data_IF_546165435643
#
_entry.id   IF_546165435643
#
_cell.length_a   1.000
_cell.length_b   1.000
_cell.length_c   1.000
_cell.angle_alpha   90.00
_cell.angle_beta   90.00
_cell.angle_gamma   90.00
#
_symmetry.space_group_name_H-M   'P 1'
#
loop_
_entity.id
_entity.type
_entity.pdbx_description
1 polymer ?
#
# COMPACT_ATOMS: atom_id res chain seq x y z
N UNK A 1 -8.31 4.90 12.62
CA UNK A 1 -8.72 3.80 13.11
C UNK A 1 -8.36 3.18 14.23
N UNK A 2 -6.84 2.44 14.09
CA UNK A 2 -6.40 1.56 14.92
C UNK A 2 -6.03 2.20 16.43
N UNK A 3 -6.09 3.78 16.80
CA UNK A 3 -6.25 4.13 17.66
C UNK A 3 -7.23 3.71 18.97
N UNK A 4 -8.03 3.80 18.63
CA UNK A 4 -9.81 3.32 19.52
C UNK A 4 -9.43 2.08 19.95
N UNK A 5 -9.04 1.07 18.79
CA UNK A 5 -8.95 -0.08 18.88
C UNK A 5 -7.68 -0.68 19.76
N UNK A 6 -6.83 0.21 20.06
CA UNK A 6 -5.79 -0.32 20.90
C UNK A 6 -6.45 0.60 22.14
N UNK A 7 -7.21 1.07 22.84
CA UNK A 7 -7.92 1.39 24.04
C UNK A 7 -8.59 0.72 24.81
N UNK A 8 -8.13 0.22 26.28
CA UNK A 8 -8.71 -0.84 27.10
C UNK A 8 -10.18 0.24 27.27
N UNK A 9 -10.47 1.12 27.68
CA UNK A 9 -11.70 1.56 27.59
C UNK A 9 -12.98 1.63 26.66
N UNK A 10 -12.06 1.30 25.93
CA UNK A 10 -13.31 1.62 24.38
C UNK A 10 -13.97 0.43 24.14
N UNK A 11 -15.20 0.14 24.50
CA UNK A 11 -16.18 -1.19 24.73
C UNK A 11 -16.40 -2.17 24.11
N UNK A 12 -16.13 -1.90 22.55
CA UNK A 12 -16.48 -2.55 21.06
C UNK A 12 -14.71 -3.01 20.67
N UNK A 13 -13.94 -2.73 21.01
CA UNK A 13 -12.46 -2.85 20.48
C UNK A 13 -12.05 -4.12 19.93
N UNK A 14 -12.90 -5.36 20.67
CA UNK A 14 -12.73 -6.94 20.21
C UNK A 14 -13.63 -7.04 19.24
N UNK A 15 -15.05 -6.64 19.36
CA UNK A 15 -16.22 -6.87 18.03
C UNK A 15 -15.38 -6.21 16.68
N UNK A 16 -14.58 -4.44 16.67
CA UNK A 16 -14.36 -4.13 15.73
C UNK A 16 -12.35 -4.46 15.37
N UNK A 17 -11.99 -5.36 16.10
CA UNK A 17 -10.54 -5.87 15.98
C UNK A 17 -10.81 -7.43 15.16
N UNK A 18 -11.68 -8.03 15.87
CA UNK A 18 -12.36 -9.11 14.75
C UNK A 18 -13.13 -8.71 13.49
N UNK A 19 -13.82 -8.02 13.23
CA UNK A 19 -14.27 -7.73 12.24
C UNK A 19 -12.99 -6.99 11.07
N UNK A 20 -12.08 -6.39 11.38
CA UNK A 20 -10.64 -6.25 10.54
C UNK A 20 -10.13 -7.20 10.42
N UNK A 21 -9.78 -8.62 11.13
CA UNK A 21 -9.31 -9.73 11.08
C UNK A 21 -10.14 -10.45 10.52
N UNK A 22 -11.13 -10.22 10.14
CA UNK A 22 -12.38 -11.05 9.57
C UNK A 22 -12.09 -10.90 7.81
N UNK A 23 -11.80 -9.60 7.50
CA UNK A 23 -11.40 -9.05 6.21
C UNK A 23 -10.05 -9.49 5.69
N UNK A 24 -9.13 -9.92 6.30
CA UNK A 24 -7.78 -10.56 6.04
C UNK A 24 -8.44 -12.09 5.82
N UNK A 25 -8.80 -12.69 6.34
CA UNK A 25 -9.34 -14.27 6.14
C UNK A 25 -10.46 -14.74 4.95
N UNK A 26 -11.50 -13.23 4.75
CA UNK A 26 -12.38 -13.77 3.65
C UNK A 26 -12.18 -12.81 2.85
N UNK A 27 -12.49 -13.15 1.48
CA UNK A 27 -12.10 -12.09 0.33
C UNK A 27 -13.16 -12.38 -0.82
N UNK A 28 -14.05 -11.68 -0.95
CA UNK A 28 -15.11 -11.66 -1.99
C UNK A 28 -14.27 -12.12 -3.67
N UNK A 29 -13.02 -11.93 -3.68
CA UNK A 29 -12.36 -12.44 -5.41
C UNK A 29 -12.39 -11.30 -5.94
N UNK A 30 -12.04 -11.46 -7.47
CA UNK A 30 -11.42 -10.39 -8.12
C UNK A 30 -12.81 -9.91 -8.41
N UNK A 31 -13.95 -10.59 -8.86
CA UNK A 31 -14.99 -10.21 -10.21
C UNK A 31 -16.02 -9.60 -9.43
N UNK A 32 -16.37 -10.05 -7.85
CA UNK A 32 -16.90 -9.30 -6.81
C UNK A 32 -17.11 -7.69 -6.46
N UNK A 33 -15.15 -7.43 -6.29
CA UNK A 33 -14.59 -6.25 -6.26
C UNK A 33 -14.15 -5.81 -7.01
N UNK A 34 -14.09 -5.95 -8.37
CA UNK A 34 -14.45 -5.43 -9.80
C UNK A 34 -15.75 -4.82 -10.01
N UNK A 35 -17.14 -5.57 -9.73
CA UNK A 35 -18.05 -5.36 -10.24
C UNK A 35 -18.63 -4.30 -9.12
N UNK A 36 -18.10 -4.35 -7.39
CA UNK A 36 -18.27 -3.22 -6.99
C UNK A 36 -17.94 -1.67 -7.30
N UNK A 37 -16.66 -1.49 -7.48
CA UNK A 37 -16.18 -0.45 -7.84
C UNK A 37 -16.35 0.33 -9.08
N UNK A 38 -16.32 -0.88 -9.70
CA UNK A 38 -16.82 -0.41 -11.54
C UNK A 38 -18.54 -0.18 -12.20
N UNK A 39 -19.13 -0.85 -11.03
CA UNK A 39 -20.73 -0.77 -11.12
C UNK A 39 -21.15 0.15 -9.94
N UNK A 40 -21.04 0.05 -8.86
CA UNK A 40 -22.17 0.65 -7.86
C UNK A 40 -21.03 1.88 -7.44
N UNK A 41 -19.69 2.11 -7.14
CA UNK A 41 -18.71 3.22 -6.93
C UNK A 41 -18.70 4.39 -8.06
N UNK A 42 -18.79 3.27 -9.44
CA UNK A 42 -18.13 4.37 -11.07
C UNK A 42 -16.87 4.85 -10.79
N UNK A 43 -16.11 4.22 -10.67
CA UNK A 43 -14.47 4.61 -10.12
C UNK A 43 -13.48 4.49 -11.31
N UNK A 44 -13.85 3.95 -12.30
CA UNK A 44 -13.31 3.08 -13.26
C UNK A 44 -12.63 4.50 -14.02
N UNK A 45 -11.87 3.92 -14.66
CA UNK A 45 -11.23 4.99 -15.14
C UNK A 45 -10.77 6.76 -14.62
N UNK A 46 -10.37 6.59 -13.56
CA UNK A 46 -10.11 7.50 -12.27
C UNK A 46 -8.98 7.40 -11.59
N UNK A 47 -8.57 8.25 -11.33
CA UNK A 47 -7.84 8.59 -10.16
C UNK A 47 -8.01 7.77 -8.61
N UNK A 48 -9.18 7.95 -8.63
CA UNK A 48 -10.07 6.95 -7.42
C UNK A 48 -9.59 5.56 -7.32
N UNK A 49 -9.46 4.70 -8.42
CA UNK A 49 -9.60 3.59 -8.95
C UNK A 49 -8.41 2.91 -8.58
N UNK A 50 -7.09 3.68 -8.57
CA UNK A 50 -5.73 3.37 -8.37
C UNK A 50 -5.31 3.33 -6.73
N UNK A 51 -6.34 4.70 -5.71
CA UNK A 51 -6.08 4.88 -4.90
C UNK A 51 -7.12 3.93 -4.06
N UNK A 52 -8.13 3.76 -3.59
CA UNK A 52 -9.56 3.09 -2.83
C UNK A 52 -9.28 1.46 -2.93
N UNK A 53 -9.12 1.05 -3.59
CA UNK A 53 -10.02 -0.58 -3.67
C UNK A 53 -8.86 -1.15 -3.19
N UNK A 54 -7.86 -1.36 -2.76
CA UNK A 54 -6.86 -2.18 -1.81
C UNK A 54 -6.16 -1.56 -0.99
N UNK A 55 -6.23 0.01 -0.67
CA UNK A 55 -5.19 0.22 0.61
C UNK A 55 -5.79 1.38 0.92
N UNK A 56 -7.16 1.69 0.96
CA UNK A 56 -8.03 2.76 2.05
C UNK A 56 -8.19 2.36 2.94
N UNK A 57 -7.87 1.03 3.67
CA UNK A 57 -7.79 0.35 4.86
C UNK A 57 -7.71 -0.90 4.73
N UNK A 58 -6.13 -0.95 5.13
CA UNK A 58 -5.86 -2.81 5.00
C UNK A 58 -5.30 -2.89 6.54
N UNK A 59 -6.14 -4.06 6.56
CA UNK A 59 -6.57 -4.83 7.67
C UNK A 59 -5.16 -5.22 8.70
N UNK A 60 -4.08 -5.26 7.68
CA UNK A 60 -2.59 -5.74 8.35
C UNK A 60 -1.79 -4.53 8.90
N UNK A 61 -2.29 -3.31 7.98
CA UNK A 61 -1.92 -1.89 8.90
C UNK A 61 -2.35 -1.57 10.04
N UNK A 62 -3.66 -1.52 9.93
CA UNK A 62 -4.70 -1.40 10.93
C UNK A 62 -4.06 -2.09 12.73
N UNK A 63 -3.87 -3.69 12.30
CA UNK A 63 -3.28 -4.31 13.80
C UNK A 63 -2.20 -4.34 13.97
N UNK A 64 -1.57 -3.79 12.79
CA UNK A 64 0.15 -3.61 13.45
C UNK A 64 0.31 -2.46 14.25
N UNK A 65 -0.09 -1.15 13.97
CA UNK A 65 -0.69 0.21 14.42
C UNK A 65 -1.28 0.08 15.65
N UNK A 66 -2.31 -0.79 15.80
CA UNK A 66 -2.91 -1.21 16.85
C UNK A 66 -1.71 -2.00 17.95
N UNK A 67 -0.99 -3.00 17.92
CA UNK A 67 -0.72 -2.89 18.40
C UNK A 67 0.67 -2.72 18.89
N UNK A 68 1.55 -2.06 17.73
CA UNK A 68 2.35 -0.89 18.73
C UNK A 68 1.79 0.33 19.31
N UNK A 69 0.79 0.78 19.10
CA UNK A 69 0.32 1.47 20.24
C UNK A 69 -0.37 1.10 21.97
N UNK A 70 -0.60 -0.43 21.72
CA UNK A 70 -0.95 -0.89 22.59
C UNK A 70 0.64 -1.75 23.63
N UNK A 71 1.32 -1.61 23.22
CA UNK A 71 3.17 -2.10 23.49
C UNK A 71 4.07 -1.20 24.27
N UNK A 72 3.62 -0.14 23.29
CA UNK A 72 4.91 1.20 23.21
C UNK A 72 4.14 2.75 24.04
N UNK A 73 2.71 2.83 24.14
CA UNK A 73 2.39 4.25 24.66
C UNK A 73 1.49 3.70 25.78
N UNK A 74 2.15 3.58 26.65
CA UNK A 74 1.59 3.98 28.29
C UNK A 74 0.01 4.34 28.53
N UNK A 75 -0.71 3.58 29.13
CA UNK A 75 -2.07 4.48 29.50
C UNK A 75 -1.81 5.56 30.06
N UNK A 76 -0.96 5.46 31.22
CA UNK A 76 -0.37 6.69 32.21
C UNK A 76 -0.59 8.02 31.11
N UNK A 77 0.11 8.01 29.89
CA UNK A 77 0.15 9.17 29.12
C UNK A 77 -1.43 9.75 28.84
N UNK A 78 -2.23 9.10 28.45
CA UNK A 78 -3.28 8.97 28.08
C UNK A 78 -4.33 9.73 29.39
N UNK A 79 -3.98 8.87 30.48
CA UNK A 79 -4.55 9.23 31.60
C UNK A 79 -4.26 10.85 31.87
N UNK A 80 -2.88 11.35 31.80
CA UNK A 80 -2.09 12.40 32.37
C UNK A 80 -2.96 13.50 31.45
N UNK A 81 -2.98 13.45 29.57
CA UNK A 81 -3.77 14.31 29.49
C UNK A 81 -5.34 14.43 29.38
N UNK A 82 -5.73 13.02 29.66
CA UNK A 82 -7.39 13.68 30.46
C UNK A 82 -7.82 14.10 31.72
N UNK A 83 -6.35 14.12 32.73
CA UNK A 83 -6.72 14.93 33.78
C UNK A 83 -5.88 16.68 33.70
N UNK A 84 -5.66 16.73 32.72
CA UNK A 84 -5.09 17.92 32.58
C UNK A 84 -6.24 19.06 31.02
N UNK A 85 -7.20 18.46 31.14
CA UNK A 85 -8.73 18.46 30.42
C UNK A 85 -8.36 18.09 29.00
N UNK A 86 -7.18 17.52 28.31
CA UNK A 86 -7.29 17.28 26.71
C UNK A 86 -8.71 16.42 26.29
N UNK A 87 -9.25 16.70 25.37
CA UNK A 87 -10.04 16.03 24.54
C UNK A 87 -9.42 14.75 24.08
N UNK A 88 -10.38 13.68 23.26
CA UNK A 88 -9.77 12.85 22.80
C UNK A 88 -8.97 12.58 21.73
N UNK A 89 -9.24 13.85 21.24
CA UNK A 89 -8.73 14.11 19.48
C UNK A 89 -7.35 15.26 19.83
N UNK A 90 -7.65 15.56 20.90
CA UNK A 90 -6.43 16.38 21.08
C UNK A 90 -5.21 16.06 22.03
N UNK A 91 -5.93 14.95 22.99
CA UNK A 91 -4.62 13.63 23.23
C UNK A 91 -4.61 12.74 21.71
N UNK A 92 -4.78 12.27 20.72
CA UNK A 92 -4.72 12.13 19.93
C UNK A 92 -3.42 12.81 18.76
N UNK A 93 -3.70 13.64 18.66
CA UNK A 93 -2.90 14.46 18.22
C UNK A 93 -1.77 15.39 18.41
N UNK A 94 -1.89 15.34 19.93
CA UNK A 94 -0.84 15.89 20.55
C UNK A 94 0.00 15.15 21.15
N UNK A 95 -0.24 13.64 21.66
CA UNK A 95 0.55 12.97 22.21
C UNK A 95 0.98 11.62 21.75
N UNK A 96 -0.48 10.87 21.06
CA UNK A 96 -0.37 10.01 20.55
C UNK A 96 0.44 10.21 19.14
N UNK A 97 -0.11 10.72 18.11
CA UNK A 97 0.73 10.96 16.65
C UNK A 97 2.33 11.43 16.70
N UNK A 98 2.94 12.32 17.99
CA UNK A 98 4.21 12.43 17.98
C UNK A 98 4.53 11.14 18.18
N UNK A 99 4.49 10.73 19.12
CA UNK A 99 5.18 9.20 19.90
C UNK A 99 4.80 7.83 18.77
N UNK A 100 3.68 7.87 17.51
CA UNK A 100 3.72 7.21 16.47
C UNK A 100 4.66 7.21 15.30
N UNK A 101 5.44 8.26 15.02
CA UNK A 101 6.60 8.55 14.31
C UNK A 101 6.80 7.39 13.44
N UNK A 102 7.65 6.36 14.42
CA UNK A 102 8.01 5.32 14.00
C UNK A 102 7.12 4.44 13.39
N UNK A 103 6.08 3.72 13.61
CA UNK A 103 5.43 3.26 13.28
C UNK A 103 4.57 3.46 11.57
N UNK A 104 4.38 5.14 11.71
CA UNK A 104 3.80 5.74 11.03
C UNK A 104 5.05 5.85 9.90
N UNK A 105 6.41 5.92 9.90
CA UNK A 105 7.16 5.91 8.65
C UNK A 105 7.60 3.83 8.04
N UNK A 106 6.94 3.36 9.13
CA UNK A 106 7.08 1.99 8.72
C UNK A 106 5.70 1.66 8.31
N UNK A 107 4.86 2.00 8.42
CA UNK A 107 3.77 1.83 7.35
C UNK A 107 3.43 2.42 6.20
N UNK A 108 3.79 3.33 6.61
CA UNK A 108 3.96 4.74 5.23
C UNK A 108 4.94 3.83 3.89
N UNK A 109 6.25 3.65 4.56
CA UNK A 109 7.25 2.65 3.35
C UNK A 109 6.56 1.35 2.90
N UNK A 110 5.71 0.58 3.78
CA UNK A 110 5.13 -0.45 3.17
C UNK A 110 3.86 -0.10 2.51
N UNK A 111 3.27 0.47 2.80
CA UNK A 111 2.09 1.22 1.93
C UNK A 111 2.53 1.76 0.45
N UNK A 112 3.36 2.42 0.54
CA UNK A 112 4.12 3.52 -0.54
C UNK A 112 4.57 2.44 -1.46
N UNK A 113 5.47 0.92 -0.98
CA UNK A 113 6.13 0.07 -1.67
C UNK A 113 4.71 -0.39 -2.41
N UNK A 114 3.68 -0.76 -2.16
CA UNK A 114 2.55 -1.12 -2.26
C UNK A 114 2.08 -0.46 -3.50
N UNK A 115 1.63 0.75 -3.44
CA UNK A 115 1.66 1.46 -4.21
C UNK A 115 2.26 1.75 -5.55
N UNK A 116 3.85 1.67 -5.16
CA UNK A 116 4.63 1.56 -6.07
C UNK A 116 4.45 0.13 -7.22
N UNK A 117 4.34 -0.49 -7.04
CA UNK A 117 4.59 -1.59 -7.31
C UNK A 117 2.89 -2.20 -7.94
N UNK A 118 2.33 -1.61 -7.65
CA UNK A 118 0.54 -2.00 -7.37
C UNK A 118 0.38 -1.75 -9.61
N UNK A 119 0.52 -2.71 -10.60
CA UNK A 119 -0.07 -2.86 -11.71
C UNK A 119 -1.03 -3.51 -11.42
N UNK A 120 -2.02 -4.29 -10.44
CA UNK A 120 -3.03 -4.73 -10.47
C UNK A 120 -4.41 -3.97 -11.10
N UNK A 121 -4.32 -2.73 -9.86
CA UNK A 121 -5.40 -2.36 -10.24
C UNK A 121 -5.62 -1.23 -11.45
N UNK A 122 -4.53 -0.95 -11.83
CA UNK A 122 -4.24 -0.26 -13.26
C UNK A 122 -4.49 -0.72 -14.30
N UNK A 123 -4.67 -2.48 -14.21
CA UNK A 123 -4.40 -3.88 -15.33
C UNK A 123 -6.16 -3.73 -15.37
N UNK A 124 -7.14 -3.61 -14.48
CA UNK A 124 -8.26 -3.97 -14.08
C UNK A 124 -9.28 -2.88 -14.23
N UNK A 125 -8.74 -1.76 -13.75
CA UNK A 125 -9.51 -0.30 -13.35
C UNK A 125 -8.94 0.83 -14.33
N UNK A 126 -8.06 0.80 -14.90
CA UNK A 126 -7.64 1.67 -15.82
C UNK A 126 -7.68 1.40 -17.39
N UNK A 127 -8.23 1.96 -18.41
CA UNK A 127 -8.42 2.02 -19.90
C UNK A 127 -7.61 3.23 -20.23
N UNK A 128 -7.81 4.58 -19.73
CA UNK A 128 -7.32 5.63 -20.11
C UNK A 128 -5.54 5.86 -20.04
N UNK A 129 -4.96 5.76 -21.13
CA UNK A 129 -3.27 5.71 -21.01
C UNK A 129 -2.99 6.96 -20.38
N UNK A 130 -3.64 8.01 -20.07
CA UNK A 130 -3.14 8.99 -19.20
C UNK A 130 -3.25 9.00 -17.87
N UNK A 131 -3.80 7.59 -17.46
CA UNK A 131 -3.73 7.58 -15.99
C UNK A 131 -2.46 6.08 -15.66
N UNK A 132 -2.12 5.18 -16.51
CA UNK A 132 -1.16 4.26 -16.10
C UNK A 132 -0.47 4.21 -15.45
N UNK A 133 0.07 3.99 -14.49
CA UNK A 133 0.98 3.94 -12.89
C UNK A 133 2.36 3.39 -14.22
N UNK A 134 3.80 4.03 -14.12
CA UNK A 134 5.04 3.43 -14.61
C UNK A 134 4.73 1.75 -14.40
N UNK A 135 4.33 1.43 -13.39
CA UNK A 135 4.81 -0.21 -13.20
C UNK A 135 3.72 -0.95 -14.10
N UNK A 136 2.57 -0.32 -14.25
CA UNK A 136 1.58 -0.98 -15.41
C UNK A 136 1.86 -0.57 -16.95
N UNK A 137 2.52 0.34 -17.17
CA UNK A 137 3.35 0.42 -18.32
C UNK A 137 4.48 -0.46 -18.27
N UNK A 138 5.35 -0.68 -17.70
CA UNK A 138 6.25 -1.91 -17.37
C UNK A 138 5.74 -3.47 -18.01
N UNK A 139 4.80 -3.17 -17.19
CA UNK A 139 4.07 -4.67 -16.98
C UNK A 139 3.13 -4.90 -18.48
N UNK A 140 3.10 -3.87 -19.27
CA UNK A 140 2.32 -3.56 -20.80
C UNK A 140 3.28 -3.56 -21.75
N UNK A 141 4.51 -3.10 -21.69
CA UNK A 141 5.83 -3.17 -22.57
C UNK A 141 6.36 -4.81 -22.21
N UNK A 142 6.21 -5.40 -20.94
CA UNK A 142 6.44 -6.46 -21.50
C UNK A 142 6.17 -7.72 -21.85
N UNK A 143 4.84 -7.61 -21.59
CA UNK A 143 3.75 -8.67 -21.99
C UNK A 143 3.82 -8.48 -23.75
N UNK A 144 3.67 -6.92 -24.00
CA UNK A 144 3.85 -6.59 -25.77
C UNK A 144 4.89 -7.50 -25.93
N UNK A 145 6.15 -7.22 -25.65
CA UNK A 145 7.72 -8.08 -25.93
C UNK A 145 7.30 -9.57 -26.03
N UNK A 146 6.59 -10.12 -25.17
CA UNK A 146 6.23 -11.28 -24.91
C UNK A 146 5.87 -11.68 -26.20
N UNK A 147 4.77 -11.43 -26.48
CA UNK A 147 3.85 -11.70 -27.55
C UNK A 147 4.72 -11.48 -28.71
N UNK A 148 5.53 -10.26 -29.39
CA UNK A 148 6.15 -10.37 -30.25
C UNK A 148 7.00 -11.22 -30.54
N UNK A 149 8.01 -12.40 -29.31
CA UNK A 149 8.49 -13.17 -29.48
C UNK A 149 7.79 -14.56 -29.23
N UNK A 150 6.30 -14.58 -28.83
CA UNK A 150 5.82 -15.70 -29.09
C UNK A 150 5.72 -16.99 -30.51
N UNK A 151 5.62 -16.12 -31.36
CA UNK A 151 5.85 -16.74 -32.37
C UNK A 151 4.32 -16.15 -32.97
N UNK A 152 3.49 -15.87 -32.43
CA UNK A 152 2.22 -15.71 -32.42
C UNK A 152 1.60 -14.56 -33.42
N UNK A 153 2.58 -13.70 -33.74
CA UNK A 153 3.13 -12.54 -34.18
C UNK A 153 4.04 -12.80 -35.84
N UNK A 154 4.14 -13.76 -35.68
CA UNK A 154 4.86 -14.12 -36.76
C UNK A 154 4.28 -13.78 -38.16
N UNK A 155 2.54 -14.00 -38.73
CA UNK A 155 2.01 -13.84 -39.61
C UNK A 155 1.77 -12.09 -39.49
N UNK A 156 2.01 -11.33 -38.70
CA UNK A 156 2.07 -10.37 -38.78
C UNK A 156 3.57 -8.90 -39.29
N UNK A 157 4.57 -10.04 -38.48
CA UNK A 157 5.87 -9.49 -38.94
C UNK A 157 6.56 -9.64 -40.29
N UNK A 158 6.04 -10.82 -40.87
CA UNK A 158 6.59 -11.42 -42.14
C UNK A 158 5.93 -10.07 -43.43
N UNK A 159 5.09 -9.22 -43.02
CA UNK A 159 4.70 -7.44 -43.84
C UNK A 159 5.56 -6.73 -43.92
N UNK A 160 7.18 -6.95 -43.62
CA UNK A 160 8.58 -6.10 -44.10
C UNK A 160 9.14 -5.00 -43.50
N UNK A 161 9.23 -5.11 -41.48
CA UNK A 161 9.75 -4.57 -40.70
C UNK A 161 10.58 -5.44 -40.01
N UNK A 162 12.37 -5.55 -40.69
CA UNK A 162 12.95 -6.18 -40.10
C UNK A 162 13.59 -5.16 -38.92
N UNK A 163 13.02 -5.22 -38.11
CA UNK A 163 12.71 -4.17 -37.11
C UNK A 163 13.11 -5.00 -35.92
N UNK A 164 14.58 -5.16 -35.22
CA UNK A 164 15.02 -6.00 -34.19
C UNK A 164 13.69 -6.17 -33.25
N UNK A 165 13.96 -7.39 -33.25
CA UNK A 165 12.88 -7.78 -32.12
C UNK A 165 13.54 -6.98 -30.73
N UNK A 166 12.39 -6.71 -30.02
CA UNK A 166 12.90 -5.67 -28.53
C UNK A 166 14.12 -6.83 -27.70
N UNK A 167 15.16 -6.86 -27.48
CA UNK A 167 16.20 -7.61 -27.20
C UNK A 167 15.86 -7.98 -25.61
N UNK A 168 16.64 -8.66 -24.86
CA UNK A 168 16.77 -9.12 -23.64
C UNK A 168 17.57 -7.47 -22.90
N UNK A 169 18.25 -6.43 -23.62
CA UNK A 169 17.97 -5.07 -23.06
C UNK A 169 17.36 -4.39 -22.77
N UNK A 170 16.24 -4.47 -23.22
CA UNK A 170 14.87 -3.87 -23.22
C UNK A 170 14.71 -4.22 -22.00
N UNK A 171 14.30 -5.55 -21.94
CA UNK A 171 13.63 -6.34 -20.53
C UNK A 171 14.51 -5.71 -19.36
N UNK A 172 15.66 -5.88 -19.33
CA UNK A 172 16.82 -5.24 -18.41
C UNK A 172 16.76 -3.36 -18.28
N UNK A 173 16.41 -3.13 -19.03
CA UNK A 173 16.45 -1.29 -19.26
C UNK A 173 14.78 -1.29 -18.17
N UNK A 174 13.64 -2.09 -18.29
CA UNK A 174 12.66 -1.86 -17.94
C UNK A 174 12.60 -2.24 -16.11
N UNK A 175 13.67 -3.27 -16.02
CA UNK A 175 13.57 -3.41 -14.61
C UNK A 175 14.36 -2.59 -13.81
N UNK A 176 15.51 -1.95 -14.53
CA UNK A 176 16.38 -0.98 -13.95
C UNK A 176 15.14 0.59 -13.57
N UNK A 177 14.14 0.78 -14.63
CA UNK A 177 13.61 1.85 -14.58
C UNK A 177 12.53 1.92 -13.40
N UNK A 178 11.87 -0.11 -13.02
CA UNK A 178 11.02 -0.30 -11.83
C UNK A 178 11.77 0.10 -10.55
N UNK A 179 12.82 -0.31 -10.57
CA UNK A 179 13.79 -0.47 -9.41
C UNK A 179 14.61 1.18 -9.06
N UNK A 180 14.88 2.07 -9.54
CA UNK A 180 15.79 3.56 -9.06
C UNK A 180 15.01 4.07 -8.12
N UNK A 181 13.64 3.96 -8.42
CA UNK A 181 12.71 5.33 -7.28
C UNK A 181 12.48 4.67 -5.93
N UNK A 182 12.62 3.33 -5.87
CA UNK A 182 12.42 2.75 -4.49
C UNK A 182 14.36 2.47 -3.81
N UNK A 183 14.68 2.47 -4.64
CA UNK A 183 16.58 2.73 -4.55
C UNK A 183 16.67 4.17 -3.68
N UNK A 184 16.09 4.76 -4.96
CA UNK A 184 16.63 6.04 -4.03
C UNK A 184 15.90 6.86 -2.97
N UNK A 185 14.45 6.44 -2.86
CA UNK A 185 13.90 6.71 -1.46
C UNK A 185 14.09 5.58 -0.18
N UNK A 186 14.81 4.82 -0.37
CA UNK A 186 15.38 3.65 0.59
C UNK A 186 16.18 4.20 1.75
N UNK A 187 17.05 5.16 1.26
CA UNK A 187 18.19 6.14 2.17
C UNK A 187 17.57 6.98 2.65
N UNK A 188 16.24 7.65 2.71
CA UNK A 188 15.15 8.59 3.37
C UNK A 188 14.55 7.83 4.33
N UNK A 189 14.24 6.63 4.09
CA UNK A 189 13.49 6.14 4.85
C UNK A 189 13.96 5.08 6.47
N UNK A 190 15.39 4.63 5.83
CA UNK A 190 16.28 4.07 6.73
C UNK A 190 16.94 4.32 8.23
N UNK A 191 16.74 6.01 8.11
CA UNK A 191 16.65 6.33 9.43
C UNK A 191 15.40 6.23 10.48
N UNK A 192 14.32 6.00 10.32
CA UNK A 192 12.88 6.32 10.66
C UNK A 192 13.09 4.89 11.07
N UNK A 193 13.16 3.27 10.35
CA UNK A 193 13.21 2.29 10.53
C UNK A 193 13.82 2.01 11.75
N UNK A 194 15.10 2.76 11.43
CA UNK A 194 16.32 2.59 12.54
C UNK A 194 15.98 2.56 13.83
N UNK A 195 15.44 3.46 14.33
CA UNK A 195 15.02 4.49 15.37
C UNK A 195 14.32 3.51 15.59
N UNK A 196 12.78 3.02 15.21
CA UNK A 196 12.03 2.28 15.47
C UNK A 196 12.29 0.79 16.06
N UNK A 197 13.40 0.18 15.76
CA UNK A 197 13.68 -0.76 15.91
C UNK A 197 14.51 -1.29 17.19
N UNK A 198 15.05 0.33 17.84
CA UNK A 198 16.02 0.25 18.70
C UNK A 198 15.64 0.59 20.19
N UNK A 199 14.24 0.66 19.95
CA UNK A 199 13.46 0.93 21.39
C UNK A 199 12.63 0.28 21.87
N UNK A 200 12.27 -1.12 20.75
CA UNK A 200 12.00 -2.34 21.18
C UNK A 200 12.88 -3.28 21.33
N UNK A 201 14.26 -3.03 21.56
CA UNK A 201 15.63 -3.80 21.87
C UNK A 201 15.53 -3.77 23.52
N UNK A 202 15.41 -2.22 23.76
CA UNK A 202 16.18 -2.08 25.13
C UNK A 202 15.15 -2.58 26.62
N UNK A 203 13.97 -3.31 26.51
CA UNK A 203 12.99 -3.94 27.66
C UNK A 203 13.31 -5.42 27.30
N UNK A 204 14.66 -5.52 27.62
CA UNK A 204 14.92 -6.86 27.81
C UNK A 204 15.49 -7.25 29.31
#
# INVERSE_FOLDING_TARGET
>A
FAYPLSRKDFKYRNIFSFLVFFTMLFSGGIVPSYMMWTKFFHIKDTIWALIIPSYLMNAFNILLIRNYYSNNIPDALVEAARIDGASEFLTFRRVIVPLSVPVIATVGLITGLAYWNDWINGLYYINDPGLYSIQNLLIRLMNNIQYLNSGAAAGIVSGGTTGALPSTSVRMAIAVVGVIPVVAAYPFLQKYLIRGTVIGAVKG
#
